data_IF_308478396488
#
_entry.id   IF_308478396488
#
_cell.length_a   1.000
_cell.length_b   1.000
_cell.length_c   1.000
_cell.angle_alpha   90.00
_cell.angle_beta   90.00
_cell.angle_gamma   90.00
#
_symmetry.space_group_name_H-M   'P 1'
#
loop_
_entity.id
_entity.type
_entity.pdbx_description
1 polymer ?
#
# COMPACT_ATOMS: atom_id res chain seq x y z
N UNK A 1 10.55 -16.21 42.92
CA UNK A 1 11.05 -14.83 42.50
C UNK A 1 10.81 -15.20 40.86
N UNK A 2 10.09 -15.04 39.86
CA UNK A 2 10.05 -14.97 38.39
C UNK A 2 10.93 -13.59 37.89
N UNK A 3 12.53 -13.79 37.47
CA UNK A 3 12.80 -12.91 36.80
C UNK A 3 13.11 -13.10 35.30
N UNK A 4 12.48 -12.52 34.23
CA UNK A 4 12.96 -12.78 32.96
C UNK A 4 11.30 -12.01 32.16
N UNK A 5 11.91 -10.92 31.07
CA UNK A 5 13.11 -10.42 30.50
C UNK A 5 12.51 -9.12 30.31
N UNK A 6 13.67 -7.87 30.34
CA UNK A 6 13.39 -6.40 29.18
C UNK A 6 11.97 -5.94 29.32
N UNK A 7 11.61 -5.13 30.25
CA UNK A 7 11.27 -4.15 29.24
C UNK A 7 12.32 -3.32 28.25
N UNK A 8 12.28 -4.06 26.88
CA UNK A 8 13.05 -3.55 25.92
C UNK A 8 11.89 -2.32 25.60
N UNK A 9 12.19 -0.95 25.87
CA UNK A 9 11.51 0.05 24.66
C UNK A 9 10.96 -0.32 23.90
N UNK A 10 9.47 -0.55 23.27
CA UNK A 10 8.95 -1.41 22.69
C UNK A 10 8.75 -0.81 21.34
N UNK A 11 9.51 -0.99 20.54
CA UNK A 11 10.12 -0.34 19.37
C UNK A 11 8.82 -0.74 18.18
N UNK A 12 7.99 -0.71 18.77
CA UNK A 12 6.67 -1.05 17.96
C UNK A 12 5.13 -0.26 18.22
N UNK A 13 4.88 -0.05 17.75
CA UNK A 13 3.28 1.06 18.15
C UNK A 13 2.04 -0.16 18.81
N UNK A 14 1.81 0.76 19.45
CA UNK A 14 0.63 0.36 20.40
C UNK A 14 -0.28 -0.35 19.60
N UNK A 15 -0.90 -1.56 19.69
CA UNK A 15 -1.62 -2.52 18.95
C UNK A 15 -3.13 -1.94 18.47
N UNK A 16 -3.53 -1.27 19.52
CA UNK A 16 -4.89 -0.24 19.41
C UNK A 16 -4.33 0.53 17.96
N UNK A 17 -3.31 1.97 18.62
CA UNK A 17 -2.73 2.59 17.51
C UNK A 17 -2.84 2.61 16.22
N UNK A 18 -2.04 1.23 15.96
CA UNK A 18 -1.39 0.16 15.07
C UNK A 18 -2.40 -0.26 13.85
N UNK A 19 -3.76 -0.66 14.80
CA UNK A 19 -4.52 -0.76 14.08
C UNK A 19 -5.66 0.11 13.44
N UNK A 20 -5.66 1.27 13.93
CA UNK A 20 -6.32 2.64 13.55
C UNK A 20 -5.86 2.89 12.02
N UNK A 21 -3.83 3.26 12.31
CA UNK A 21 -3.03 3.53 11.10
C UNK A 21 -3.20 2.32 9.88
N UNK A 22 -3.81 1.56 10.42
CA UNK A 22 -3.42 -0.04 9.20
C UNK A 22 -5.17 0.83 8.74
N UNK A 23 -6.20 0.56 9.19
CA UNK A 23 -6.85 0.89 9.02
C UNK A 23 -7.18 2.53 7.05
N UNK A 24 -6.61 3.66 8.21
CA UNK A 24 -6.10 4.16 7.36
C UNK A 24 -5.09 4.07 5.95
N UNK A 25 -4.88 2.88 5.77
CA UNK A 25 -3.51 2.46 4.91
C UNK A 25 -2.49 2.95 5.13
N UNK A 26 -1.68 3.51 6.33
CA UNK A 26 -0.79 4.22 7.41
C UNK A 26 -0.17 2.92 7.87
N UNK A 27 1.01 2.56 7.11
CA UNK A 27 1.87 1.56 7.63
C UNK A 27 3.34 2.26 8.90
N UNK A 28 3.32 2.47 9.48
CA UNK A 28 4.33 2.90 10.35
C UNK A 28 5.67 2.13 10.48
N UNK A 29 5.21 0.86 10.88
CA UNK A 29 6.12 -0.21 11.06
C UNK A 29 5.91 -1.48 10.37
N UNK A 30 7.30 -2.05 9.59
CA UNK A 30 6.69 -3.34 9.50
C UNK A 30 5.71 -4.53 9.79
N UNK A 31 5.95 -4.44 11.07
CA UNK A 31 4.87 -5.43 12.13
C UNK A 31 3.65 -5.18 11.87
N UNK A 32 2.93 -3.52 11.32
CA UNK A 32 2.05 -3.24 11.15
C UNK A 32 1.26 -4.10 9.74
N UNK A 33 2.14 -3.49 8.56
CA UNK A 33 2.56 -3.90 7.48
C UNK A 33 2.02 -5.41 6.89
N UNK A 34 3.14 -5.98 7.38
CA UNK A 34 2.60 -7.69 7.36
C UNK A 34 1.43 -8.35 8.73
N UNK A 35 1.13 -7.41 9.87
CA UNK A 35 -0.11 -7.58 10.17
C UNK A 35 -1.65 -7.47 9.17
N UNK A 36 -1.22 -6.22 8.94
CA UNK A 36 -2.81 -5.72 7.63
C UNK A 36 -2.82 -6.68 6.77
N UNK A 37 -1.43 -7.16 6.38
CA UNK A 37 -1.29 -8.53 4.89
C UNK A 37 -1.66 -9.46 5.50
N UNK A 38 -1.70 -10.17 6.36
CA UNK A 38 -2.42 -11.39 7.02
C UNK A 38 -3.82 -11.56 7.18
N UNK A 39 -3.92 -10.37 7.47
CA UNK A 39 -5.82 -10.32 7.47
C UNK A 39 -6.43 -9.72 6.60
N UNK A 40 -5.92 -8.94 5.37
CA UNK A 40 -6.41 -8.29 4.24
C UNK A 40 -6.39 -6.91 4.16
N UNK A 41 -5.44 -6.41 3.43
CA UNK A 41 -5.80 -4.79 3.25
C UNK A 41 -7.06 -4.31 3.27
N UNK A 42 -8.00 -4.76 2.36
CA UNK A 42 -9.28 -4.55 1.75
C UNK A 42 -10.35 -4.63 3.10
N UNK A 43 -10.04 -5.79 3.73
CA UNK A 43 -10.87 -6.25 4.62
C UNK A 43 -10.64 -5.34 5.78
N UNK A 44 -9.55 -5.11 6.60
CA UNK A 44 -9.31 -3.53 7.59
C UNK A 44 -10.04 -2.77 6.86
N UNK A 45 -10.03 -2.27 5.80
CA UNK A 45 -10.70 -0.96 5.51
C UNK A 45 -11.98 -1.08 5.12
N UNK A 46 -12.42 -1.97 4.91
CA UNK A 46 -13.81 -2.18 4.06
C UNK A 46 -14.95 -2.60 4.97
N UNK A 47 -14.42 -3.99 5.99
CA UNK A 47 -15.25 -4.29 6.99
C UNK A 47 -15.31 -3.42 8.53
N UNK A 48 -16.42 -4.10 8.68
CA UNK A 48 -16.92 -3.75 10.51
C UNK A 48 -15.51 -3.51 11.15
N UNK A 49 -15.02 -3.01 12.38
CA UNK A 49 -13.92 -2.98 14.02
C UNK A 49 -14.03 -4.23 14.52
N UNK A 50 -15.74 -4.34 14.48
CA UNK A 50 -15.72 -5.97 15.21
C UNK A 50 -15.70 -6.81 14.33
N UNK A 51 -14.91 -7.01 13.37
CA UNK A 51 -14.62 -8.47 12.82
C UNK A 51 -13.61 -8.53 12.47
N UNK A 52 -12.99 -7.21 12.33
CA UNK A 52 -10.89 -6.99 11.86
C UNK A 52 -10.30 -7.03 13.22
N UNK A 53 -10.91 -6.37 13.95
CA UNK A 53 -10.07 -5.91 15.44
C UNK A 53 -9.72 -7.47 16.08
N UNK A 54 -10.84 -8.26 16.17
CA UNK A 54 -10.30 -9.77 17.18
C UNK A 54 -9.14 -9.83 15.97
N UNK A 55 -9.58 -10.33 15.02
CA UNK A 55 -8.14 -10.70 14.52
C UNK A 55 -7.07 -10.22 14.39
N UNK A 56 -6.92 -8.79 14.27
CA UNK A 56 -5.87 -8.38 14.66
C UNK A 56 -5.10 -8.25 16.15
N UNK A 57 -5.97 -8.19 16.53
CA UNK A 57 -5.58 -8.74 17.83
C UNK A 57 -4.78 -9.87 18.79
N UNK A 58 -5.18 -10.70 17.60
CA UNK A 58 -4.52 -12.44 17.76
C UNK A 58 -3.41 -12.60 16.83
N UNK A 59 -3.38 -11.70 15.56
CA UNK A 59 -2.16 -11.69 14.88
C UNK A 59 -1.14 -11.17 15.26
N UNK A 60 -1.00 -9.35 15.41
CA UNK A 60 -0.31 -8.56 15.57
C UNK A 60 0.80 -9.03 16.81
N UNK A 61 0.04 -9.67 18.00
CA UNK A 61 0.99 -10.17 19.13
C UNK A 61 2.04 -11.13 18.52
N UNK A 62 1.88 -11.92 17.40
CA UNK A 62 2.66 -13.36 17.04
C UNK A 62 3.39 -12.52 15.79
N UNK A 63 3.03 -12.06 15.23
CA UNK A 63 4.07 -10.80 14.16
C UNK A 63 4.92 -10.22 15.09
N UNK A 64 4.68 -9.46 16.21
CA UNK A 64 5.69 -8.77 17.08
C UNK A 64 6.37 -9.59 18.06
N UNK A 65 5.95 -10.87 18.18
CA UNK A 65 7.12 -12.16 18.57
C UNK A 65 7.88 -12.63 17.28
N UNK A 66 7.11 -12.96 16.16
CA UNK A 66 8.30 -13.02 14.62
C UNK A 66 9.32 -12.13 14.30
N UNK A 67 9.26 -10.48 14.57
CA UNK A 67 9.82 -9.72 14.64
C UNK A 67 11.37 -9.85 15.70
N UNK A 68 10.56 -9.83 17.00
CA UNK A 68 11.88 -9.77 18.12
C UNK A 68 12.58 -11.01 17.96
N UNK A 69 11.92 -12.35 17.22
CA UNK A 69 12.52 -13.78 17.33
C UNK A 69 13.63 -13.40 15.64
N UNK A 70 14.08 -12.03 15.21
CA UNK A 70 14.65 -11.78 13.68
C UNK A 70 14.02 -11.93 12.73
N UNK A 71 12.93 -12.09 12.49
CA UNK A 71 12.18 -12.18 11.23
C UNK A 71 12.20 -10.41 10.81
N UNK A 72 12.70 -10.66 9.34
CA UNK A 72 12.67 -9.52 8.34
C UNK A 72 11.28 -9.41 7.88
N UNK A 73 10.77 -8.14 8.18
CA UNK A 73 9.42 -7.38 7.52
C UNK A 73 9.86 -6.29 6.48
N UNK A 74 9.47 -6.76 4.70
CA UNK A 74 9.62 -5.50 4.31
C UNK A 74 8.55 -4.70 4.08
N UNK A 75 8.75 -3.66 4.26
CA UNK A 75 7.63 -2.18 3.69
C UNK A 75 7.96 -1.64 2.09
N UNK A 76 7.39 -2.10 1.02
CA UNK A 76 7.90 -2.08 0.06
C UNK A 76 7.82 -0.30 0.13
N UNK A 77 8.81 0.23 -0.75
CA UNK A 77 8.88 1.40 -0.47
C UNK A 77 8.43 1.61 -1.74
N UNK A 78 7.77 2.83 -2.26
CA UNK A 78 7.09 3.30 -3.60
C UNK A 78 7.97 3.63 -4.21
N UNK A 79 7.99 2.73 -5.68
CA UNK A 79 8.80 3.21 -6.94
C UNK A 79 8.42 3.67 -7.89
N UNK A 80 8.53 4.57 -7.59
CA UNK A 80 7.95 5.66 -9.06
C UNK A 80 8.67 5.41 -10.41
N UNK A 81 7.48 4.63 -10.78
CA UNK A 81 8.62 4.86 -12.46
C UNK A 81 8.74 6.48 -13.39
N UNK A 82 10.01 6.76 -13.73
CA UNK A 82 10.31 8.01 -14.11
C UNK A 82 9.71 7.60 -15.54
N UNK A 83 8.27 8.86 -15.86
CA UNK A 83 7.83 8.96 -17.10
C UNK A 83 8.82 9.82 -17.89
N UNK A 84 9.71 9.18 -18.92
CA UNK A 84 10.16 9.99 -20.02
C UNK A 84 9.36 9.99 -20.73
N UNK A 85 8.79 11.85 -20.96
CA UNK A 85 8.35 12.12 -22.38
C UNK A 85 8.94 11.73 -23.38
N UNK A 86 8.92 11.06 -24.32
CA UNK A 86 9.04 10.96 -25.64
C UNK A 86 8.41 11.55 -26.82
N UNK A 87 8.94 12.44 -27.06
CA UNK A 87 7.96 13.66 -28.41
C UNK A 87 7.69 12.60 -29.38
N UNK A 88 6.55 12.42 -29.66
CA UNK A 88 6.49 11.60 -30.88
C UNK A 88 6.88 12.59 -32.14
N UNK A 89 7.42 11.38 -33.26
CA UNK A 89 8.40 11.52 -34.11
C UNK A 89 6.66 11.42 -34.77
N UNK A 90 6.97 12.96 -36.03
CA UNK A 90 6.22 13.64 -36.74
C UNK A 90 6.02 12.26 -37.77
N UNK A 91 7.28 11.91 -38.29
CA UNK A 91 7.16 10.63 -39.50
C UNK A 91 6.01 9.54 -38.70
N UNK A 92 5.43 9.69 -37.91
CA UNK A 92 4.00 8.21 -37.39
C UNK A 92 3.18 8.08 -38.41
N UNK A 93 3.01 7.02 -38.94
CA UNK A 93 1.68 7.19 -40.31
C UNK A 93 0.76 7.34 -39.34
N UNK A 94 -0.09 7.16 -37.83
CA UNK A 94 -0.74 7.66 -37.76
C UNK A 94 -1.07 9.07 -37.15
N UNK A 95 -0.35 9.88 -37.45
CA UNK A 95 -0.37 12.02 -37.44
C UNK A 95 -1.06 12.18 -38.96
N UNK A 96 -0.64 11.19 -39.93
CA UNK A 96 -1.35 11.33 -41.32
C UNK A 96 -2.71 11.04 -41.01
N UNK A 97 -2.82 9.56 -40.56
CA UNK A 97 -4.07 9.25 -40.01
C UNK A 97 -5.11 9.98 -39.59
N UNK A 98 -4.59 10.77 -38.38
CA UNK A 98 -5.63 11.83 -37.28
C UNK A 98 -6.04 12.81 -38.66
N UNK A 99 -4.51 13.33 -39.08
CA UNK A 99 -4.73 14.57 -40.23
C UNK A 99 -5.90 14.43 -40.89
N UNK A 100 -5.98 12.95 -41.75
CA UNK A 100 -7.06 12.59 -42.44
C UNK A 100 -8.66 12.46 -41.88
N UNK A 101 -8.22 12.39 -40.88
CA UNK A 101 -9.81 12.30 -39.97
C UNK A 101 -10.64 13.68 -39.48
N UNK A 102 -9.29 14.31 -39.02
CA UNK A 102 -9.97 15.68 -38.62
C UNK A 102 -10.51 16.90 -39.98
N UNK A 103 -9.51 16.31 -41.52
CA UNK A 103 -10.02 17.16 -42.43
C UNK A 103 -11.47 16.79 -42.88
N UNK A 104 -12.04 15.50 -42.58
CA UNK A 104 -12.89 14.92 -43.22
C UNK A 104 -14.44 15.80 -42.47
N UNK A 105 -14.08 15.84 -41.25
CA UNK A 105 -15.00 17.18 -40.41
C UNK A 105 -14.94 18.29 -40.53
N UNK A 106 -14.44 19.04 -41.46
CA UNK A 106 -13.65 20.29 -41.92
C UNK A 106 -14.77 20.88 -42.65
N UNK A 107 -15.55 20.72 -43.42
CA UNK A 107 -16.46 21.20 -44.18
C UNK A 107 -17.89 20.71 -44.45
N UNK A 108 -18.29 22.04 -42.53
CA UNK A 108 -20.03 22.68 -43.45
C UNK A 108 -19.86 23.62 -42.42
N UNK A 109 -19.89 24.56 -43.75
CA UNK A 109 -19.98 25.70 -44.02
C UNK A 109 -21.16 26.36 -44.60
N UNK A 110 -22.09 26.30 -43.91
CA UNK A 110 -23.52 26.87 -44.62
C UNK A 110 -23.29 28.51 -45.30
#
# INVERSE_FOLDING_TARGET
MLALADASEQDYPNSRHAYLDAAQQKYVHAVVYETARRIGFSDIKNKAETVTHPSWQQIYPKVCQEYSNGATFVLPQSRQIAHKHILMSNDSPMAATVDKFLKGFGRQSI
#
